data_IF_252514193321
#
_entry.id   IF_252514193321
#
_cell.length_a   1.000
_cell.length_b   1.000
_cell.length_c   1.000
_cell.angle_alpha   90.00
_cell.angle_beta   90.00
_cell.angle_gamma   90.00
#
_symmetry.space_group_name_H-M   'P 1'
#
loop_
_entity.id
_entity.type
_entity.pdbx_description
1 polymer ?
#
# COMPACT_ATOMS: atom_id res chain seq x y z
N UNK A 1 8.19 -22.56 12.85
CA UNK A 1 7.21 -21.22 12.16
C UNK A 1 7.85 -20.15 11.57
N UNK A 2 7.52 -19.76 10.33
CA UNK A 2 8.08 -18.73 9.95
C UNK A 2 7.52 -17.30 10.29
N UNK A 3 8.76 -17.02 10.72
CA UNK A 3 8.59 -15.48 11.26
C UNK A 3 8.72 -13.92 10.33
N UNK A 4 8.16 -13.09 9.49
CA UNK A 4 8.96 -12.42 9.33
C UNK A 4 9.15 -11.08 10.45
N UNK A 5 10.20 -10.77 10.14
CA UNK A 5 10.99 -9.56 10.57
C UNK A 5 11.57 -8.69 10.25
N UNK A 6 12.92 -7.99 10.88
CA UNK A 6 13.45 -6.84 10.13
C UNK A 6 14.00 -6.59 9.32
N UNK A 7 14.14 -8.18 8.55
CA UNK A 7 14.85 -8.20 7.34
C UNK A 7 14.19 -8.61 6.21
N UNK A 8 12.47 -8.44 6.40
CA UNK A 8 11.39 -8.70 5.28
C UNK A 8 10.87 -7.20 4.87
N UNK A 9 10.34 -7.26 3.52
CA UNK A 9 9.71 -6.39 3.15
C UNK A 9 8.21 -7.41 2.47
N UNK A 10 7.23 -6.20 2.82
CA UNK A 10 5.85 -6.48 2.07
C UNK A 10 5.42 -5.87 1.26
N UNK A 11 5.26 -6.24 -0.14
CA UNK A 11 4.32 -5.18 -1.05
C UNK A 11 3.09 -5.92 -1.20
N UNK A 12 1.81 -5.24 -0.90
CA UNK A 12 0.24 -5.08 -0.69
C UNK A 12 0.20 -4.36 -2.24
N UNK A 13 -0.67 -5.18 -3.24
CA UNK A 13 -0.86 -5.06 -4.08
C UNK A 13 -2.65 -5.58 -4.22
N UNK A 14 -3.58 -4.38 -4.09
CA UNK A 14 -4.80 -4.68 -3.74
C UNK A 14 -5.88 -3.57 -4.52
N UNK A 15 -7.05 -4.21 -4.87
CA UNK A 15 -8.38 -2.90 -5.34
C UNK A 15 -9.15 -3.27 -3.83
N UNK A 16 -8.99 -3.47 -3.08
CA UNK A 16 -9.88 -3.99 -1.64
C UNK A 16 -10.30 -2.80 -0.97
N UNK A 17 -11.04 -2.33 -1.19
CA UNK A 17 -11.82 -0.85 -0.14
C UNK A 17 -11.46 -1.04 0.93
N UNK A 18 -11.85 -2.23 1.50
CA UNK A 18 -11.75 -2.88 3.26
C UNK A 18 -10.65 -2.38 3.82
N UNK A 19 -10.91 -2.03 4.96
CA UNK A 19 -9.53 -1.59 5.46
C UNK A 19 -8.88 -3.17 6.60
N UNK A 20 -9.49 -3.88 6.87
CA UNK A 20 -8.99 -4.88 7.82
C UNK A 20 -7.87 -5.44 7.66
N UNK A 21 -7.22 -5.21 6.54
CA UNK A 21 -5.65 -6.02 6.02
C UNK A 21 -5.18 -4.90 6.73
N UNK A 22 -5.10 -3.59 6.92
CA UNK A 22 -4.07 -2.17 7.06
C UNK A 22 -3.89 -2.55 8.74
N UNK A 23 -4.78 -3.16 9.48
CA UNK A 23 -4.77 -3.14 10.40
C UNK A 23 -3.75 -4.52 10.97
N UNK A 24 -3.82 -5.84 10.21
CA UNK A 24 -2.86 -6.81 9.76
C UNK A 24 -1.45 -6.15 9.32
N UNK A 25 -1.16 -5.10 8.64
CA UNK A 25 -0.20 -4.57 8.39
C UNK A 25 0.96 -4.09 9.12
N UNK A 26 -0.53 -3.16 9.80
CA UNK A 26 0.67 -2.41 11.35
C UNK A 26 1.42 -3.18 12.41
N UNK A 27 0.67 -4.61 12.01
CA UNK A 27 1.01 -5.67 13.07
C UNK A 27 2.55 -6.59 13.14
N UNK A 28 2.76 -5.88 11.14
CA UNK A 28 3.60 -6.69 10.68
C UNK A 28 5.07 -5.50 10.86
N UNK A 29 4.30 -3.90 10.67
CA UNK A 29 5.13 -3.10 10.93
C UNK A 29 6.05 -2.69 12.51
N UNK A 30 5.01 -3.27 13.53
CA UNK A 30 5.95 -3.39 14.39
C UNK A 30 6.43 -4.17 14.88
N UNK A 31 6.35 -5.24 14.23
CA UNK A 31 7.31 -6.53 14.34
C UNK A 31 8.46 -6.30 13.25
N UNK A 32 8.87 -5.19 13.02
CA UNK A 32 9.88 -4.31 11.64
C UNK A 32 10.23 -5.01 10.57
N UNK A 33 8.82 -5.61 10.32
CA UNK A 33 8.81 -5.85 8.25
C UNK A 33 8.50 -4.26 7.88
N UNK A 34 8.73 -4.37 6.90
CA UNK A 34 8.58 -3.08 5.97
C UNK A 34 7.53 -3.38 5.26
N UNK A 35 6.22 -2.82 5.30
CA UNK A 35 5.37 -2.91 4.31
C UNK A 35 4.83 -1.74 3.58
N UNK A 36 4.77 -1.70 2.37
CA UNK A 36 4.31 -0.81 1.40
C UNK A 36 3.22 -1.54 0.51
N UNK A 37 1.63 -0.73 0.46
CA UNK A 37 1.00 -0.92 -0.24
C UNK A 37 0.76 0.04 -1.89
N UNK A 38 0.37 -1.22 -2.39
CA UNK A 38 -0.23 -0.32 -3.89
C UNK A 38 -1.69 -0.87 -4.17
N UNK A 39 -2.24 0.10 -4.31
CA UNK A 39 -3.82 0.64 -3.95
C UNK A 39 -3.86 0.45 -5.71
N UNK A 40 -4.88 -0.60 -6.25
CA UNK A 40 -5.35 -0.07 -7.55
C UNK A 40 -6.62 0.66 -7.23
N UNK A 41 -7.37 1.98 -8.03
CA UNK A 41 -7.88 2.39 -7.88
C UNK A 41 -9.54 1.51 -8.83
N UNK A 42 -10.22 0.78 -8.01
CA UNK A 42 -11.58 0.60 -9.12
C UNK A 42 -12.30 1.57 -9.70
N UNK A 43 -12.27 2.25 -9.39
CA UNK A 43 -12.83 3.76 -10.04
C UNK A 43 -12.23 4.34 -11.04
N UNK A 44 -10.84 3.75 -11.72
CA UNK A 44 -10.14 4.05 -12.62
C UNK A 44 -10.81 2.77 -13.90
N UNK A 45 -11.15 1.63 -13.75
CA UNK A 45 -11.46 0.61 -14.33
C UNK A 45 -12.93 0.49 -14.25
N UNK A 46 -13.45 1.41 -13.91
CA UNK A 46 -15.75 1.84 -14.12
C UNK A 46 -15.88 0.93 -12.99
N UNK A 47 -15.55 0.70 -11.82
CA UNK A 47 -16.30 0.67 -10.89
C UNK A 47 -16.83 1.66 -9.96
N UNK A 48 -17.95 1.27 -9.37
CA UNK A 48 -18.73 2.72 -8.52
C UNK A 48 -18.11 2.64 -6.96
N UNK A 49 -16.70 2.15 -6.77
CA UNK A 49 -16.22 2.26 -5.69
C UNK A 49 -14.44 2.95 -5.98
N UNK A 50 -14.10 3.43 -4.94
CA UNK A 50 -12.89 4.20 -4.94
C UNK A 50 -11.98 3.92 -3.50
N UNK A 51 -10.73 4.36 -3.57
CA UNK A 51 -9.55 4.07 -2.29
C UNK A 51 -10.03 5.30 -1.33
N UNK A 52 -10.49 6.18 -1.19
CA UNK A 52 -10.04 7.18 -0.26
C UNK A 52 -10.19 6.77 1.17
N UNK A 53 -11.28 6.25 1.44
CA UNK A 53 -11.16 5.85 2.81
C UNK A 53 -10.40 5.34 3.25
N UNK A 54 -9.88 3.85 1.93
CA UNK A 54 -8.43 2.99 2.79
C UNK A 54 -7.35 3.88 2.37
N UNK A 55 -6.68 5.17 1.44
CA UNK A 55 -5.69 5.64 1.37
C UNK A 55 -5.95 6.77 2.95
N UNK A 56 -7.10 7.03 3.30
CA UNK A 56 -6.99 8.30 4.37
C UNK A 56 -6.49 7.07 5.51
N UNK A 57 -6.57 5.90 5.70
CA UNK A 57 -6.09 5.29 7.47
C UNK A 57 -4.95 4.29 6.49
N UNK A 58 -4.54 4.62 5.73
CA UNK A 58 -3.36 4.12 5.03
C UNK A 58 -2.37 5.33 6.08
N UNK A 59 -2.70 6.15 5.58
CA UNK A 59 -1.96 7.99 5.84
C UNK A 59 -1.97 7.59 7.21
N UNK A 60 -3.25 7.90 8.22
CA UNK A 60 -3.17 7.50 9.56
C UNK A 60 -2.26 6.33 10.15
N UNK A 61 -2.06 5.21 9.39
CA UNK A 61 -1.41 4.13 9.74
C UNK A 61 0.12 4.79 9.40
N UNK A 62 0.62 5.44 8.76
CA UNK A 62 1.85 5.81 8.56
C UNK A 62 2.38 4.74 7.68
N UNK A 63 1.71 3.64 7.10
CA UNK A 63 1.71 3.13 6.20
C UNK A 63 2.29 3.43 4.60
N UNK A 64 3.15 3.69 3.94
CA UNK A 64 3.72 4.04 2.67
C UNK A 64 2.81 3.04 1.98
N UNK A 65 2.20 4.14 0.62
CA UNK A 65 1.55 3.32 -0.47
C UNK A 65 1.61 4.11 -1.51
N UNK A 66 0.77 3.74 -2.75
CA UNK A 66 0.88 4.26 -4.00
C UNK A 66 -0.70 4.03 -4.70
N UNK A 67 -1.35 4.54 -5.55
CA UNK A 67 -2.31 4.81 -5.80
C UNK A 67 -2.30 4.24 -7.63
N UNK A 68 -2.42 3.38 -7.81
CA UNK A 68 -2.45 3.12 -9.36
C UNK A 68 -3.86 2.85 -9.81
N UNK A 69 -3.93 3.60 -11.15
CA UNK A 69 -5.25 4.18 -12.12
C UNK A 69 -4.79 3.47 -13.22
N UNK A 70 -6.11 3.35 -13.63
CA UNK A 70 -5.81 2.22 -15.36
C UNK A 70 -5.62 3.28 -15.82
N UNK A 71 -4.62 2.51 -17.08
CA UNK A 71 -3.47 3.34 -17.73
C UNK A 71 -2.04 4.20 -17.25
N UNK A 72 -1.97 3.76 -16.31
CA UNK A 72 -0.75 4.42 -15.32
C UNK A 72 0.19 3.52 -15.97
N UNK A 73 1.23 4.03 -16.50
CA UNK A 73 2.74 4.03 -16.73
C UNK A 73 3.10 3.11 -15.45
N UNK A 74 3.44 1.53 -14.85
CA UNK A 74 3.59 1.20 -13.21
C UNK A 74 5.55 1.37 -13.34
N UNK A 75 5.75 1.73 -14.32
CA UNK A 75 7.58 1.84 -13.83
C UNK A 75 7.41 3.38 -13.31
N UNK A 76 6.70 4.63 -13.26
CA UNK A 76 6.80 5.66 -13.41
C UNK A 76 6.11 5.94 -11.71
N UNK A 77 4.92 5.38 -11.58
CA UNK A 77 3.69 5.34 -10.61
C UNK A 77 5.10 4.63 -9.60
N UNK A 78 5.87 3.68 -9.47
CA UNK A 78 6.59 2.95 -8.37
C UNK A 78 8.06 3.76 -8.44
N UNK A 79 8.40 4.07 -9.71
CA UNK A 79 9.76 4.90 -9.54
C UNK A 79 9.77 6.13 -8.43
N UNK A 80 8.73 6.64 -8.59
CA UNK A 80 8.41 8.14 -6.82
C UNK A 80 8.62 7.01 -6.00
N UNK A 81 8.58 6.03 -5.53
CA UNK A 81 9.07 5.44 -3.98
C UNK A 81 10.61 5.43 -3.95
N UNK A 82 11.58 5.22 -4.38
CA UNK A 82 12.70 5.28 -4.17
C UNK A 82 13.48 6.44 -3.69
N UNK A 83 12.80 7.67 -4.25
CA UNK A 83 12.92 8.79 -3.99
C UNK A 83 12.61 10.12 -2.75
N UNK A 84 11.22 9.33 -2.35
CA UNK A 84 11.31 9.64 -0.67
C UNK A 84 11.71 9.32 0.59
N UNK A 85 12.52 8.56 0.27
CA UNK A 85 13.15 7.76 1.48
C UNK A 85 14.54 8.33 1.64
N UNK A 86 14.97 9.36 1.32
CA UNK A 86 16.42 10.10 0.91
C UNK A 86 16.74 11.45 1.72
N UNK A 87 15.39 11.52 2.97
CA UNK A 87 15.80 12.58 3.94
C UNK A 87 15.45 12.30 4.95
#
# INVERSE_FOLDING_TARGET
TMQFSRNTTVIIITASTKSDWIAATRNLANRGVKPTAVLIDPASFNEDINTVETEIELTASHIPHYIIRQGDPLEDALANARSTNRR
#
